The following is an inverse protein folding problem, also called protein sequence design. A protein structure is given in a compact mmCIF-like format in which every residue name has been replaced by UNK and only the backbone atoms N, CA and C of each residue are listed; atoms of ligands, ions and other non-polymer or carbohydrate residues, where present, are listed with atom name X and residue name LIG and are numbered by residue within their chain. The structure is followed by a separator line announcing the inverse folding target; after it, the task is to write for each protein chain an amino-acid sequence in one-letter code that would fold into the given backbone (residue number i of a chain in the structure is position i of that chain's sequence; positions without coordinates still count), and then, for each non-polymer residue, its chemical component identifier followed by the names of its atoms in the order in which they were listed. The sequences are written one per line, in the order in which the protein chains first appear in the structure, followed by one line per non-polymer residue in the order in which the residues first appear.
data_IF_829578956576
#
_entry.id   IF_829578956576
#
_cell.length_a   1.000
_cell.length_b   1.000
_cell.length_c   1.000
_cell.angle_alpha   90.00
_cell.angle_beta   90.00
_cell.angle_gamma   90.00
#
_symmetry.space_group_name_H-M   'P 1'
#
loop_
_entity.id
_entity.type
_entity.pdbx_description
1 polymer ?
#
# COMPACT_ATOMS: atom_id res chain seq x y z
N UNK A 1 17.39 -28.95 24.87
CA UNK A 1 15.90 -29.20 24.11
C UNK A 1 15.89 -28.42 22.95
N UNK A 2 15.28 -29.91 22.34
CA UNK A 2 14.79 -29.16 20.67
C UNK A 2 13.32 -28.42 20.54
N UNK A 3 13.56 -27.54 20.72
CA UNK A 3 12.32 -26.61 20.29
C UNK A 3 11.69 -26.77 19.00
N UNK A 4 10.95 -28.34 18.79
CA UNK A 4 10.56 -28.07 17.72
C UNK A 4 9.35 -27.06 17.48
N UNK A 5 9.15 -25.73 17.32
CA UNK A 5 8.41 -24.54 16.47
C UNK A 5 7.66 -25.18 15.80
N UNK A 6 6.28 -25.64 16.41
CA UNK A 6 4.84 -25.97 15.61
C UNK A 6 4.75 -24.75 14.43
N UNK A 7 5.02 -24.82 13.18
CA UNK A 7 4.81 -23.77 12.59
C UNK A 7 3.30 -23.47 11.99
N UNK A 8 2.50 -24.05 13.08
CA UNK A 8 0.96 -24.27 13.08
C UNK A 8 0.48 -22.81 13.44
N UNK A 9 0.94 -22.18 14.58
CA UNK A 9 0.72 -21.53 15.06
C UNK A 9 1.37 -19.59 15.01
N UNK A 10 2.24 -19.73 13.06
CA UNK A 10 2.46 -18.59 13.08
C UNK A 10 1.55 -16.92 12.26
N UNK A 11 1.18 -16.33 12.90
CA UNK A 11 0.67 -15.21 12.63
C UNK A 11 0.83 -14.95 10.50
N UNK A 12 0.01 -14.91 9.87
CA UNK A 12 -0.14 -14.50 8.67
C UNK A 12 -0.78 -12.74 8.71
N UNK A 13 0.34 -11.83 8.54
CA UNK A 13 0.21 -10.77 8.37
C UNK A 13 0.14 -10.41 6.20
N UNK A 14 -1.19 -10.02 6.31
CA UNK A 14 -1.62 -9.50 4.47
C UNK A 14 -1.19 -8.72 4.05
N UNK A 15 -1.23 -7.46 4.92
CA UNK A 15 -1.12 -5.94 4.64
C UNK A 15 0.78 -5.74 5.07
N UNK A 16 1.36 -4.54 3.98
CA UNK A 16 2.35 -3.74 5.20
C UNK A 16 1.63 -2.46 6.15
N UNK A 17 0.48 -2.35 6.12
CA UNK A 17 0.33 -2.09 7.34
C UNK A 17 0.29 -2.51 9.17
N UNK A 18 0.41 -3.94 8.74
CA UNK A 18 -0.05 -5.29 10.14
C UNK A 18 1.66 -4.73 10.43
N UNK A 19 2.41 -4.52 8.74
CA UNK A 19 4.34 -4.48 9.79
C UNK A 19 4.45 -3.23 9.99
N UNK A 20 3.98 -2.15 9.89
CA UNK A 20 4.18 -0.57 10.91
C UNK A 20 3.93 -0.94 12.55
N UNK A 21 2.03 -1.54 13.03
CA UNK A 21 2.37 -1.64 14.11
C UNK A 21 2.91 -1.42 15.51
N UNK A 22 4.43 -2.13 15.21
CA UNK A 22 5.38 -2.13 16.51
C UNK A 22 6.15 -1.32 15.91
N UNK A 23 6.12 -0.23 15.20
CA UNK A 23 6.82 1.06 15.12
C UNK A 23 5.62 2.21 16.01
N UNK A 24 4.57 1.88 15.82
CA UNK A 24 3.24 2.77 16.59
C UNK A 24 4.04 3.27 17.84
N UNK A 25 4.49 2.56 18.78
CA UNK A 25 4.71 3.10 20.40
C UNK A 25 5.98 4.06 20.27
N UNK A 26 7.12 4.11 19.04
CA UNK A 26 8.46 4.94 19.13
C UNK A 26 8.22 6.50 18.45
N UNK A 27 7.26 6.86 17.55
CA UNK A 27 6.68 6.99 17.15
C UNK A 27 6.36 8.71 18.15
N UNK A 28 7.29 10.03 17.84
CA UNK A 28 7.22 11.32 18.73
C UNK A 28 5.89 12.12 18.04
N UNK A 29 4.99 12.05 18.68
CA UNK A 29 3.96 13.47 17.89
C UNK A 29 4.58 14.99 18.14
N UNK A 30 4.56 15.46 16.97
CA UNK A 30 4.92 16.78 16.63
C UNK A 30 4.08 17.65 15.96
N UNK A 31 3.85 19.33 16.51
CA UNK A 31 3.12 20.15 15.44
C UNK A 31 3.41 19.92 14.33
N UNK A 32 2.74 20.36 13.39
CA UNK A 32 2.91 20.51 11.85
C UNK A 32 3.61 21.54 11.32
N UNK A 33 4.11 22.69 12.54
CA UNK A 33 4.90 23.69 12.09
C UNK A 33 6.36 23.53 12.54
N UNK A 34 6.74 22.41 13.38
CA UNK A 34 8.08 21.24 13.31
C UNK A 34 8.30 20.94 12.67
N UNK A 35 7.12 20.36 11.80
CA UNK A 35 7.96 19.72 10.10
C UNK A 35 8.25 20.73 9.16
N UNK A 36 7.68 22.11 9.23
CA UNK A 36 8.12 22.83 7.75
C UNK A 36 9.40 23.50 8.59
N UNK A 37 9.54 23.95 10.08
CA UNK A 37 11.48 24.29 10.66
C UNK A 37 12.20 23.59 9.69
N UNK A 38 12.02 22.06 9.89
CA UNK A 38 12.68 20.93 9.77
C UNK A 38 13.13 21.14 8.10
N UNK A 39 11.78 21.33 7.37
CA UNK A 39 12.14 21.65 5.62
C UNK A 39 12.97 22.52 5.58
N UNK A 40 12.89 23.76 5.92
CA UNK A 40 12.99 25.05 5.51
C UNK A 40 14.62 24.72 6.03
N UNK A 41 15.24 23.96 6.82
CA UNK A 41 16.90 23.71 6.90
C UNK A 41 16.88 23.10 6.30
N UNK A 42 16.43 21.73 5.79
CA UNK A 42 17.08 20.84 4.33
C UNK A 42 16.77 21.57 3.21
N UNK A 43 16.14 22.68 2.91
CA UNK A 43 15.40 23.07 1.11
C UNK A 43 14.54 22.08 0.94
N UNK A 44 13.70 22.47 -0.39
CA UNK A 44 12.57 21.50 -1.18
C UNK A 44 13.37 20.66 -1.59
N UNK A 45 12.61 19.38 -1.21
CA UNK A 45 13.23 18.20 -1.85
C UNK A 45 11.95 17.50 -3.01
N UNK A 46 12.79 16.64 -3.47
CA UNK A 46 11.89 15.80 -4.67
C UNK A 46 11.25 14.81 -4.13
N UNK A 47 10.04 14.49 -3.86
CA UNK A 47 9.20 13.18 -3.95
C UNK A 47 8.04 13.24 -4.51
N UNK A 48 7.56 12.66 -4.15
CA UNK A 48 5.99 11.68 -4.93
C UNK A 48 4.74 12.18 -3.99
N UNK A 49 3.77 12.64 -4.84
CA UNK A 49 2.75 13.43 -4.09
C UNK A 49 1.58 12.14 -3.89
N UNK A 50 0.81 11.98 -2.60
CA UNK A 50 -0.35 11.06 -2.85
C UNK A 50 -1.66 11.99 -2.56
N UNK A 51 -2.81 11.61 -3.18
CA UNK A 51 -4.14 12.69 -2.77
C UNK A 51 -4.57 11.28 -2.63
N UNK A 52 -5.61 11.39 -1.30
CA UNK A 52 -6.46 10.51 -0.91
C UNK A 52 -8.00 11.04 -1.68
N UNK A 53 -8.88 10.28 -2.13
CA UNK A 53 -10.42 10.39 -2.50
C UNK A 53 -11.25 9.42 -1.78
N UNK A 54 -11.62 9.68 -0.87
CA UNK A 54 -11.98 9.08 0.08
C UNK A 54 -13.69 8.29 -0.46
N UNK A 55 -14.32 8.90 -1.68
CA UNK A 55 -15.18 8.33 -2.06
C UNK A 55 -15.83 7.17 -2.82
N UNK A 56 -17.05 6.69 -2.46
CA UNK A 56 -17.24 5.50 -3.41
C UNK A 56 -18.54 5.23 -3.66
N UNK A 57 -19.13 4.94 -4.69
CA UNK A 57 -19.83 4.60 -5.47
C UNK A 57 -20.65 2.91 -5.03
N UNK A 58 -19.75 2.09 -4.67
CA UNK A 58 -19.74 0.70 -4.41
C UNK A 58 -19.53 0.65 -3.09
N UNK A 59 -20.30 -0.77 -3.22
CA UNK A 59 -20.56 -1.41 -1.50
C UNK A 59 -19.65 -3.26 -1.76
N UNK A 60 -18.53 -2.91 -2.17
CA UNK A 60 -17.73 -3.79 -1.77
C UNK A 60 -17.76 -4.28 -1.02
N UNK A 61 -17.81 -6.19 -0.49
CA UNK A 61 -18.31 -6.40 0.85
C UNK A 61 -16.66 -6.83 1.39
N UNK A 62 -15.50 -6.54 0.98
CA UNK A 62 -13.98 -7.03 1.68
C UNK A 62 -13.10 -5.68 1.55
N UNK A 63 -13.67 -4.64 0.92
CA UNK A 63 -12.70 -3.92 1.11
C UNK A 63 -12.28 -2.87 2.48
N UNK A 64 -11.45 -2.93 3.45
CA UNK A 64 -11.00 -2.37 4.40
C UNK A 64 -10.69 -1.02 4.16
N UNK A 65 -10.53 -0.34 3.21
CA UNK A 65 -9.74 0.91 2.89
C UNK A 65 -10.34 2.21 3.22
N UNK A 66 -9.82 3.10 3.80
CA UNK A 66 -10.75 4.40 4.61
C UNK A 66 -11.30 4.47 3.20
N UNK A 67 -12.83 5.07 3.38
CA UNK A 67 -13.47 5.26 2.39
C UNK A 67 -14.94 5.52 2.81
N UNK A 68 -15.73 6.64 1.77
CA UNK A 68 -17.53 7.14 2.41
C UNK A 68 -17.90 6.71 1.49
N UNK A 69 -19.32 6.71 1.53
CA UNK A 69 -20.25 6.66 0.35
C UNK A 69 -20.05 8.09 -0.40
N UNK A 70 -20.12 8.03 -1.93
CA UNK A 70 -20.48 9.62 -2.55
C UNK A 70 -21.27 9.56 -2.45
N UNK A 71 -21.10 11.43 -1.52
CA UNK A 71 -22.27 12.66 -0.84
C UNK A 71 -22.82 12.76 -1.69
N UNK A 72 -23.24 14.13 -1.59
CA UNK A 72 -23.77 15.16 -2.55
C UNK A 72 -22.66 15.92 -2.94
N UNK A 73 -22.65 16.51 -4.37
CA UNK A 73 -22.13 17.34 -4.62
C UNK A 73 -21.05 18.11 -4.31
N UNK A 74 -21.99 19.30 -3.85
CA UNK A 74 -21.68 20.24 -2.96
C UNK A 74 -20.75 19.79 -1.72
N UNK A 75 -20.66 18.86 -1.47
CA UNK A 75 -19.31 17.94 -0.13
C UNK A 75 -18.00 17.62 -1.03
N UNK A 76 -18.22 16.78 -2.16
CA UNK A 76 -16.96 16.30 -2.94
C UNK A 76 -16.62 17.84 -3.48
N UNK A 77 -17.37 18.86 -4.08
CA UNK A 77 -16.55 19.98 -4.69
C UNK A 77 -15.62 21.05 -3.07
N UNK A 78 -16.58 20.83 -2.43
CA UNK A 78 -15.48 21.40 -0.97
C UNK A 78 -14.19 20.67 -0.48
N UNK A 79 -14.85 19.28 -0.18
CA UNK A 79 -13.62 18.58 -0.25
C UNK A 79 -12.20 18.33 -1.69
N UNK A 80 -12.47 18.99 -2.80
CA UNK A 80 -11.67 19.20 -3.75
C UNK A 80 -10.51 20.56 -3.25
N UNK A 81 -11.72 21.32 -3.05
CA UNK A 81 -10.68 22.70 -2.64
C UNK A 81 -10.13 22.39 -1.29
N UNK A 82 -10.71 21.75 -0.69
CA UNK A 82 -9.48 21.79 0.83
C UNK A 82 -8.27 20.65 0.90
N UNK A 83 -8.51 19.93 -0.32
CA UNK A 83 -7.22 19.49 -0.52
C UNK A 83 -6.31 20.64 -1.25
N UNK A 84 -6.51 21.60 -2.41
CA UNK A 84 -5.77 22.69 -2.99
C UNK A 84 -5.36 23.32 -1.53
N UNK A 85 -6.16 23.65 -0.90
CA UNK A 85 -6.25 24.66 0.13
C UNK A 85 -4.53 24.08 0.65
N UNK A 86 -4.83 22.73 1.50
CA UNK A 86 -3.81 22.17 2.07
C UNK A 86 -2.54 22.30 1.03
N UNK A 87 -2.54 21.58 -0.38
CA UNK A 87 -1.77 21.62 -1.47
C UNK A 87 -1.00 23.14 -1.52
N UNK A 88 -1.76 23.62 -1.44
CA UNK A 88 -1.24 25.23 -1.23
C UNK A 88 -0.02 25.86 -0.28
N UNK A 89 -0.15 25.40 0.96
CA UNK A 89 0.60 25.44 2.14
C UNK A 89 2.36 24.89 1.95
N UNK A 90 1.87 23.36 1.03
CA UNK A 90 3.48 22.85 0.68
C UNK A 90 3.73 23.37 -0.69
N UNK A 91 3.46 24.14 -0.99
CA UNK A 91 4.36 24.85 -2.33
C UNK A 91 5.53 25.04 -2.50
N UNK A 92 6.08 26.13 -1.54
CA UNK A 92 7.34 26.63 -0.72
C UNK A 92 8.24 25.06 0.01
N UNK A 93 7.87 23.85 0.21
CA UNK A 93 8.39 22.85 1.33
C UNK A 93 8.39 21.07 0.37
N UNK A 94 7.79 21.83 -0.73
CA UNK A 94 7.55 20.23 -1.53
C UNK A 94 7.52 20.47 -3.09
N UNK A 95 8.81 20.36 -3.59
CA UNK A 95 9.11 20.53 -5.48
C UNK A 95 10.89 19.88 -5.15
N UNK A 96 10.61 19.52 -6.65
CA UNK A 96 9.65 19.14 -8.01
C UNK A 96 9.01 18.00 -7.05
N UNK A 97 8.19 17.31 -8.03
CA UNK A 97 7.02 16.49 -8.13
C UNK A 97 7.02 15.11 -8.84
N UNK A 98 8.35 13.82 -8.57
CA UNK A 98 8.34 12.93 -9.63
C UNK A 98 7.47 12.48 -9.99
N UNK A 99 5.99 12.26 -9.49
CA UNK A 99 4.95 11.06 -9.63
C UNK A 99 4.01 11.42 -8.37
N UNK A 100 2.52 11.79 -9.04
CA UNK A 100 1.07 11.97 -8.33
C UNK A 100 0.76 10.28 -8.67
N UNK A 101 -0.29 10.46 -7.39
CA UNK A 101 -0.82 8.88 -7.07
C UNK A 101 -2.39 9.80 -6.43
N UNK A 102 -3.46 9.15 -7.29
CA UNK A 102 -4.60 9.72 -6.71
C UNK A 102 -5.31 8.69 -6.61
N UNK A 103 -5.64 7.91 -5.20
CA UNK A 103 -5.95 7.10 -4.93
C UNK A 103 -6.49 7.11 -4.06
N UNK A 104 -7.55 5.88 -3.24
CA UNK A 104 -8.09 5.87 -1.96
C UNK A 104 -9.84 4.96 -2.12
N UNK A 105 -11.01 5.90 -2.21
CA UNK A 105 -12.33 4.94 -1.67
C UNK A 105 -11.91 5.03 -3.67
N UNK A 106 -12.74 5.68 -4.62
CA UNK A 106 -12.73 5.88 -6.09
C UNK A 106 -12.75 7.11 -6.15
N UNK A 107 -10.86 7.71 -6.57
CA UNK A 107 -11.36 8.99 -7.74
C UNK A 107 -11.65 9.21 -8.47
N UNK A 108 -11.87 8.25 -9.27
CA UNK A 108 -12.80 8.13 -10.50
C UNK A 108 -14.79 8.57 -10.42
N UNK A 109 -14.91 8.22 -8.83
CA UNK A 109 -16.43 8.93 -8.27
C UNK A 109 -16.40 10.60 -8.46
N UNK A 110 -15.59 11.44 -8.62
CA UNK A 110 -15.54 12.43 -8.63
C UNK A 110 -16.00 12.92 -10.59
N UNK A 111 -16.60 14.28 -10.08
CA UNK A 111 -17.11 14.51 -11.44
C UNK A 111 -16.31 14.80 -12.37
N UNK A 112 -16.13 15.19 -13.39
CA UNK A 112 -15.39 15.79 -14.48
C UNK A 112 -14.81 16.80 -14.45
N UNK A 113 -15.62 17.93 -14.01
CA UNK A 113 -15.50 18.95 -13.56
C UNK A 113 -14.35 19.29 -12.09
N UNK A 114 -15.05 18.45 -11.01
CA UNK A 114 -13.77 18.14 -9.97
C UNK A 114 -12.60 17.48 -10.30
N UNK A 115 -12.42 16.48 -11.18
CA UNK A 115 -10.96 15.71 -11.64
C UNK A 115 -10.22 17.13 -12.35
N UNK A 116 -10.97 17.56 -12.76
CA UNK A 116 -10.30 18.76 -14.12
C UNK A 116 -9.85 20.02 -12.87
N UNK A 117 -10.66 20.46 -12.08
CA UNK A 117 -10.02 21.68 -10.94
C UNK A 117 -8.83 20.54 -10.29
N UNK A 118 -9.11 19.29 -9.64
CA UNK A 118 -7.88 19.06 -8.97
C UNK A 118 -6.51 18.91 -9.45
N UNK A 119 -6.56 18.22 -11.41
CA UNK A 119 -5.30 18.10 -11.71
C UNK A 119 -4.82 19.37 -12.18
N UNK A 120 -5.77 20.31 -12.23
CA UNK A 120 -4.82 21.81 -13.10
C UNK A 120 -4.74 22.76 -11.98
N UNK A 121 -5.48 22.83 -10.28
CA UNK A 121 -5.00 23.36 -9.38
C UNK A 121 -3.76 22.55 -8.70
N UNK A 122 -3.25 20.69 -9.17
CA UNK A 122 -2.08 20.82 -8.79
C UNK A 122 -1.06 20.81 -9.61
N UNK A 123 -1.11 21.17 -10.94
CA UNK A 123 -0.03 21.76 -11.71
C UNK A 123 0.08 22.96 -11.30
N UNK A 124 -0.63 23.63 -10.75
CA UNK A 124 -0.52 25.39 -10.48
C UNK A 124 0.62 25.37 -8.94
N UNK A 125 0.27 24.39 -8.50
CA UNK A 125 0.64 24.57 -7.14
C UNK A 125 2.53 23.72 -6.89
N UNK A 126 2.28 22.93 -7.86
CA UNK A 126 3.63 21.97 -7.73
C UNK A 126 4.27 22.17 -9.17
N UNK A 127 5.71 22.38 -8.62
CA UNK A 127 6.40 21.80 -10.10
C UNK A 127 6.32 20.20 -10.58
N UNK A 128 5.51 19.84 -11.50
CA UNK A 128 5.56 18.75 -11.82
C UNK A 128 6.15 18.54 -12.95
N UNK A 129 7.57 17.31 -12.34
CA UNK A 129 8.40 17.33 -13.58
C UNK A 129 7.38 16.35 -14.78
N UNK A 130 8.23 17.09 -16.11
CA UNK A 130 7.81 16.52 -17.67
C UNK A 130 7.74 14.74 -17.57
N UNK A 131 8.51 14.12 -16.87
CA UNK A 131 8.41 12.43 -16.94
C UNK A 131 7.61 11.99 -15.85
N UNK A 132 6.86 13.11 -15.12
CA UNK A 132 6.40 12.31 -13.82
C UNK A 132 5.35 11.15 -14.28
N UNK A 133 5.35 10.33 -13.34
CA UNK A 133 4.40 9.06 -13.44
C UNK A 133 2.95 10.07 -12.91
N UNK A 134 1.73 10.18 -13.32
CA UNK A 134 0.69 10.27 -12.77
C UNK A 134 -0.15 9.26 -13.18
N UNK A 135 -0.48 8.89 -11.88
CA UNK A 135 -1.21 7.93 -11.48
C UNK A 135 -2.93 8.04 -11.00
N UNK A 136 -3.79 7.27 -11.68
CA UNK A 136 -5.53 7.55 -10.80
C UNK A 136 -5.95 5.63 -10.63
N UNK A 137 -6.38 5.64 -9.75
CA UNK A 137 -7.42 4.90 -9.21
C UNK A 137 -8.58 4.52 -10.02
N UNK A 138 -9.44 3.58 -10.50
CA UNK A 138 -10.57 3.59 -10.84
C UNK A 138 -11.43 2.01 -10.55
N UNK A 139 -12.61 2.18 -10.75
CA UNK A 139 -13.23 0.54 -10.79
C UNK A 139 -13.85 0.94 -12.22
N UNK A 140 -14.10 -0.39 -12.73
CA UNK A 140 -14.55 -0.71 -13.62
C UNK A 140 -15.77 -0.16 -14.11
N UNK A 141 -16.67 -0.44 -13.11
CA UNK A 141 -18.35 0.44 -13.23
C UNK A 141 -18.44 1.97 -13.46
N UNK A 142 -17.19 2.54 -12.98
CA UNK A 142 -16.53 4.48 -12.55
C UNK A 142 -16.12 4.56 -13.80
N UNK A 143 -15.27 3.75 -14.17
CA UNK A 143 -14.89 4.51 -15.83
C UNK A 143 -15.38 4.26 -17.34
N UNK A 144 -16.12 5.28 -17.31
CA UNK A 144 -16.67 5.61 -19.15
C UNK A 144 -15.58 6.22 -20.09
N UNK A 145 -16.00 6.24 -20.91
CA UNK A 145 -15.35 6.70 -22.52
C UNK A 145 -14.74 8.30 -22.19
N UNK A 146 -15.86 9.04 -22.03
CA UNK A 146 -15.66 10.10 -21.52
C UNK A 146 -14.64 10.70 -20.53
N UNK A 147 -14.67 10.24 -19.46
CA UNK A 147 -13.26 9.84 -18.28
C UNK A 147 -12.35 9.79 -18.69
N UNK A 148 -12.38 8.72 -19.55
CA UNK A 148 -10.90 7.89 -19.76
C UNK A 148 -10.67 9.25 -20.63
N UNK A 149 -11.31 9.72 -21.80
CA UNK A 149 -10.25 10.69 -22.49
C UNK A 149 -10.02 12.28 -21.64
N UNK A 150 -10.87 12.57 -20.59
CA UNK A 150 -10.61 13.38 -19.81
C UNK A 150 -9.45 13.03 -18.99
N UNK A 151 -9.13 12.26 -18.67
CA UNK A 151 -8.04 11.91 -17.51
C UNK A 151 -6.77 11.60 -18.33
N UNK A 152 -7.47 11.46 -19.73
CA UNK A 152 -5.53 11.19 -20.98
C UNK A 152 -5.24 12.53 -21.06
N UNK A 153 -6.33 13.38 -21.21
CA UNK A 153 -5.99 14.81 -21.51
C UNK A 153 -5.47 15.59 -20.42
N UNK A 154 -5.77 15.88 -19.27
CA UNK A 154 -5.14 15.52 -17.81
C UNK A 154 -3.92 15.30 -17.37
N UNK A 155 -3.40 14.43 -18.07
CA UNK A 155 -1.98 13.60 -18.24
C UNK A 155 -1.71 12.82 -17.58
N UNK A 156 -2.90 12.28 -17.45
CA UNK A 156 -2.62 10.63 -16.65
C UNK A 156 -2.18 9.92 -17.60
N UNK A 157 -0.51 8.95 -17.12
CA UNK A 157 0.15 8.05 -17.98
C UNK A 157 0.04 6.65 -17.56
N UNK A 158 -0.56 6.72 -15.97
CA UNK A 158 -1.04 5.55 -15.52
C UNK A 158 -1.79 4.75 -14.81
N UNK A 159 -3.00 3.81 -15.39
CA UNK A 159 -4.32 4.15 -14.89
C UNK A 159 -4.29 2.42 -13.68
N UNK A 160 -4.88 2.35 -13.09
CA UNK A 160 -5.03 1.68 -11.75
C UNK A 160 -6.32 0.86 -12.08
N UNK A 161 -6.75 -0.15 -12.25
CA UNK A 161 -8.17 -0.76 -12.42
C UNK A 161 -8.47 -2.00 -11.58
N UNK A 162 -9.62 -1.60 -10.12
CA UNK A 162 -9.70 -2.73 -9.23
C UNK A 162 -10.55 -3.81 -10.12
N UNK A 163 -9.70 -4.74 -10.42
CA UNK A 163 -10.45 -5.72 -11.51
C UNK A 163 -11.21 -6.94 -10.26
N UNK A 164 -10.35 -7.60 -9.46
CA UNK A 164 -10.37 -8.08 -8.17
C UNK A 164 -10.40 -10.02 -8.60
N UNK A 165 -11.14 -10.06 -9.86
CA UNK A 165 -11.55 -11.13 -10.21
C UNK A 165 -12.55 -11.10 -11.82
N UNK A 166 -12.32 -11.62 -12.58
CA UNK A 166 -13.31 -11.63 -13.82
C UNK A 166 -14.35 -12.72 -13.72
N UNK A 167 -14.13 -13.83 -12.38
CA UNK A 167 -15.33 -15.13 -12.27
C UNK A 167 -16.92 -14.16 -11.83
N UNK A 168 -17.57 -14.46 -12.41
CA UNK A 168 -19.05 -13.92 -12.27
C UNK A 168 -19.56 -14.34 -10.79
N UNK A 169 -19.68 -15.21 -10.17
CA UNK A 169 -19.55 -15.60 -9.33
C UNK A 169 -18.92 -14.89 -7.90
N UNK A 170 -17.40 -15.58 -8.08
CA UNK A 170 -16.86 -14.36 -7.13
C UNK A 170 -16.72 -13.03 -7.36
N UNK A 171 -17.22 -12.19 -7.62
CA UNK A 171 -17.84 -11.10 -8.73
C UNK A 171 -18.86 -10.68 -7.58
N UNK A 172 -19.89 -11.70 -7.46
CA UNK A 172 -21.09 -11.08 -6.65
C UNK A 172 -20.72 -10.88 -5.38
N UNK A 173 -19.92 -12.17 -4.51
CA UNK A 173 -19.36 -12.61 -3.24
C UNK A 173 -18.15 -11.01 -2.95
N UNK A 174 -17.95 -10.51 -4.01
CA UNK A 174 -16.87 -8.91 -3.50
C UNK A 174 -18.06 -8.08 -3.33
N UNK A 175 -19.17 -8.05 -4.21
CA UNK A 175 -19.75 -7.18 -4.39
C UNK A 175 -19.38 -6.05 -5.45
N UNK A 176 -19.13 -6.83 -6.24
CA UNK A 176 -18.38 -6.02 -7.48
C UNK A 176 -19.49 -6.13 -8.78
N UNK A 177 -19.90 -4.65 -9.41
CA UNK A 177 -21.04 -4.74 -10.32
C UNK A 177 -20.32 -5.19 -11.85
N UNK A 178 -21.09 -5.52 -12.44
CA UNK A 178 -20.66 -5.84 -13.80
C UNK A 178 -20.24 -7.68 -14.22
N UNK A 179 -20.73 -7.92 -15.14
CA UNK A 179 -19.62 -9.06 -15.57
C UNK A 179 -18.23 -9.37 -16.07
N UNK A 180 -17.21 -9.96 -15.91
CA UNK A 180 -15.96 -10.24 -16.37
C UNK A 180 -16.18 -9.88 -18.17
N UNK A 181 -16.88 -10.00 -18.43
CA UNK A 181 -16.81 -9.89 -20.44
C UNK A 181 -17.09 -8.09 -20.47
N UNK A 182 -17.73 -7.39 -19.43
CA UNK A 182 -17.44 -5.88 -19.63
C UNK A 182 -16.45 -5.34 -19.31
N UNK A 183 -15.75 -6.03 -17.82
CA UNK A 183 -14.79 -5.80 -17.20
C UNK A 183 -13.19 -5.88 -18.55
N UNK A 184 -13.56 -6.93 -19.07
CA UNK A 184 -12.67 -7.15 -20.43
C UNK A 184 -12.53 -6.29 -21.61
N UNK A 185 -14.23 -5.44 -21.71
CA UNK A 185 -14.15 -4.88 -22.86
C UNK A 185 -13.59 -3.18 -22.49
N UNK A 186 -13.85 -2.63 -21.11
CA UNK A 186 -13.10 -1.63 -20.21
C UNK A 186 -11.86 -1.88 -20.18
N UNK A 187 -11.48 -2.61 -20.02
CA UNK A 187 -9.76 -3.08 -20.20
C UNK A 187 -8.99 -2.48 -21.47
N UNK A 188 -9.64 -3.24 -22.47
CA UNK A 188 -9.11 -3.26 -23.68
C UNK A 188 -9.11 -1.74 -24.28
N UNK A 189 -10.14 -1.11 -23.89
CA UNK A 189 -10.72 0.39 -24.46
C UNK A 189 -9.78 1.23 -23.72
N UNK A 190 -9.30 0.98 -22.21
CA UNK A 190 -8.45 1.74 -21.63
C UNK A 190 -6.92 1.35 -22.02
N UNK A 191 -6.13 0.15 -22.26
CA UNK A 191 -5.28 0.05 -23.10
C UNK A 191 -5.19 1.00 -24.74
N UNK A 192 -5.83 1.18 -25.23
CA UNK A 192 -5.64 2.24 -26.11
C UNK A 192 -5.86 3.77 -25.91
N UNK A 193 -6.31 3.78 -24.62
CA UNK A 193 -6.17 5.35 -24.30
C UNK A 193 -4.88 5.40 -23.11
N UNK A 194 -4.26 4.42 -22.45
CA UNK A 194 -3.67 4.87 -21.56
C UNK A 194 -2.03 4.37 -21.77
N UNK A 195 -1.04 4.92 -21.53
CA UNK A 195 0.37 4.19 -22.11
C UNK A 195 0.59 2.88 -20.93
N UNK A 196 0.24 2.66 -19.91
CA UNK A 196 0.69 2.00 -18.49
C UNK A 196 -1.22 1.76 -18.46
N UNK A 197 -1.30 0.31 -17.85
CA UNK A 197 -2.42 0.22 -16.93
C UNK A 197 -1.94 -1.24 -16.86
N UNK A 198 -2.87 -0.76 -15.45
CA UNK A 198 -2.47 -1.73 -14.50
C UNK A 198 -3.64 -2.55 -13.92
N UNK A 199 -3.65 -3.54 -12.65
CA UNK A 199 -4.71 -4.03 -12.24
C UNK A 199 -5.06 -4.67 -10.85
N UNK A 200 -5.90 -4.69 -10.00
CA UNK A 200 -5.43 -5.69 -8.65
C UNK A 200 -6.16 -6.87 -9.23
N UNK A 201 -5.96 -8.13 -8.54
CA UNK A 201 -6.46 -8.92 -8.36
C UNK A 201 -6.96 -9.98 -7.16
N UNK A 202 -7.23 -10.24 -6.49
CA UNK A 202 -7.57 -10.95 -5.40
C UNK A 202 -7.49 -12.50 -5.71
N UNK A 203 -6.85 -13.20 -4.50
CA UNK A 203 -6.83 -14.45 -4.27
C UNK A 203 -7.44 -14.83 -2.75
N UNK A 204 -7.10 -15.58 -2.30
CA UNK A 204 -7.68 -15.98 -0.81
C UNK A 204 -9.11 -15.28 -0.71
N UNK A 205 -10.33 -15.33 -1.65
CA UNK A 205 -11.74 -15.54 -1.70
C UNK A 205 -12.46 -16.20 -1.59
N UNK A 206 -13.64 -16.31 -0.38
CA UNK A 206 -14.44 -17.45 -0.53
C UNK A 206 -14.85 -18.51 -1.30
N UNK A 207 -14.43 -19.76 -1.91
CA UNK A 207 -14.98 -20.59 -2.73
C UNK A 207 -14.46 -20.01 -3.81
N UNK A 208 -12.71 -19.65 -3.95
CA UNK A 208 -12.25 -19.47 -5.19
C UNK A 208 -11.37 -20.56 -4.63
N UNK A 209 -11.16 -21.09 -6.29
CA UNK A 209 -10.49 -22.23 -6.29
C UNK A 209 -9.08 -21.92 -7.32
N UNK A 210 -7.85 -22.77 -7.38
CA UNK A 210 -6.64 -22.43 -7.57
C UNK A 210 -6.56 -22.09 -9.35
N UNK A 211 -7.71 -22.15 -10.01
CA UNK A 211 -8.20 -22.58 -11.40
C UNK A 211 -8.60 -21.24 -11.61
N UNK A 212 -9.05 -20.26 -10.66
CA UNK A 212 -9.91 -18.88 -11.19
C UNK A 212 -8.89 -18.25 -11.29
N UNK A 213 -7.74 -17.83 -10.03
CA UNK A 213 -6.66 -16.72 -10.37
C UNK A 213 -6.10 -17.35 -11.52
N UNK A 214 -5.50 -18.79 -12.17
CA UNK A 214 -4.73 -18.73 -13.57
C UNK A 214 -6.03 -18.19 -13.82
N UNK A 215 -7.03 -18.36 -14.68
CA UNK A 215 -7.50 -17.67 -15.12
C UNK A 215 -8.03 -16.46 -15.89
N UNK A 216 -7.64 -15.82 -14.29
CA UNK A 216 -7.71 -14.28 -14.33
C UNK A 216 -6.37 -13.89 -14.83
N UNK A 217 -5.49 -14.61 -14.35
CA UNK A 217 -4.21 -14.02 -14.77
C UNK A 217 -4.00 -14.11 -16.06
N UNK A 218 -4.01 -15.68 -16.82
CA UNK A 218 -4.18 -15.66 -17.78
C UNK A 218 -4.94 -14.82 -18.70
N UNK A 219 -6.41 -14.11 -18.72
CA UNK A 219 -7.01 -12.87 -19.35
C UNK A 219 -6.05 -11.81 -19.34
N UNK A 220 -5.19 -11.37 -18.10
CA UNK A 220 -4.59 -10.25 -17.79
C UNK A 220 -3.78 -10.00 -18.91
N UNK A 221 -2.95 -11.09 -18.66
CA UNK A 221 -1.42 -11.31 -19.66
C UNK A 221 -1.78 -10.96 -21.11
N UNK A 222 -3.05 -11.86 -21.04
CA UNK A 222 -3.73 -11.83 -22.43
C UNK A 222 -4.25 -10.62 -23.06
N UNK A 223 -4.36 -9.87 -22.39
CA UNK A 223 -4.66 -8.34 -22.49
C UNK A 223 -3.68 -7.25 -22.52
N UNK A 224 -2.47 -7.53 -21.96
CA UNK A 224 -1.44 -7.08 -22.45
C UNK A 224 -1.49 -6.16 -20.99
N UNK A 225 -1.99 -6.35 -19.81
CA UNK A 225 -1.46 -5.22 -18.62
C UNK A 225 -0.30 -5.13 -18.09
N UNK A 226 0.33 -3.86 -17.66
CA UNK A 226 1.36 -3.47 -17.80
C UNK A 226 1.96 -3.49 -15.94
N UNK A 227 0.88 -4.29 -15.34
CA UNK A 227 1.25 -4.51 -13.71
C UNK A 227 -0.29 -4.72 -13.38
N UNK A 228 -0.32 -6.03 -12.52
CA UNK A 228 -0.90 -6.82 -11.50
C UNK A 228 -0.15 -6.73 -10.37
N UNK A 229 -1.11 -5.76 -9.36
CA UNK A 229 -1.12 -6.16 -7.85
C UNK A 229 -1.79 -7.53 -7.71
N UNK A 230 -1.19 -8.79 -7.19
CA UNK A 230 -2.08 -9.66 -6.42
C UNK A 230 -1.76 -9.74 -4.95
N UNK A 231 -3.00 -9.75 -4.18
CA UNK A 231 -3.26 -9.50 -2.53
C UNK A 231 -3.92 -10.37 -2.46
N UNK A 232 -4.14 -10.98 -1.15
CA UNK A 232 -4.74 -11.95 -0.86
C UNK A 232 -6.04 -11.20 0.19
N UNK A 233 -7.27 -11.31 -0.01
CA UNK A 233 -8.11 -11.14 0.91
C UNK A 233 -8.09 -11.25 2.14
N UNK A 234 -8.18 -9.99 2.97
CA UNK A 234 -7.86 -9.27 4.21
C UNK A 234 -9.16 -9.79 4.92
N UNK A 235 -9.56 -10.46 6.05
CA UNK A 235 -10.69 -11.36 6.55
C UNK A 235 -10.77 -9.96 7.66
N UNK A 236 -10.79 -8.96 7.75
CA UNK A 236 -11.05 -7.93 8.72
C UNK A 236 -12.51 -7.67 9.14
N UNK A 237 -12.90 -7.46 10.69
CA UNK A 237 -13.81 -7.53 11.46
C UNK A 237 -15.07 -6.17 11.01
N UNK A 238 -13.88 -5.15 9.97
CA UNK A 238 -14.85 -4.45 9.23
C UNK A 238 -15.30 -4.50 8.26
N UNK A 239 -14.58 -5.44 7.54
CA UNK A 239 -15.33 -6.58 6.01
C UNK A 239 -16.34 -6.78 6.40
N UNK A 240 -17.36 -6.61 5.52
CA UNK A 240 -18.73 -7.07 5.86
C UNK A 240 -18.68 -8.58 4.89
N UNK A 241 -17.70 -8.91 4.66
CA UNK A 241 -17.59 -10.52 3.91
C UNK A 241 -17.52 -11.70 5.22
N UNK A 242 -16.96 -11.09 6.53
CA UNK A 242 -16.39 -11.59 7.74
C UNK A 242 -17.79 -12.20 7.90
N UNK A 243 -18.93 -11.72 8.31
CA UNK A 243 -20.15 -12.13 8.59
C UNK A 243 -20.44 -13.24 8.40
N UNK A 244 -20.31 -13.74 6.90
CA UNK A 244 -21.10 -14.57 5.84
C UNK A 244 -19.94 -15.51 5.62
N UNK A 245 -18.87 -15.55 5.56
CA UNK A 245 -16.95 -16.30 5.07
C UNK A 245 -16.34 -16.59 6.12
N UNK A 246 -15.72 -17.63 6.28
CA UNK A 246 -15.03 -17.67 7.00
C UNK A 246 -13.43 -18.11 6.07
N UNK A 247 -12.25 -17.31 6.64
CA UNK A 247 -10.87 -17.75 5.84
C UNK A 247 -10.61 -19.37 5.28
N UNK A 248 -10.56 -18.97 4.37
CA UNK A 248 -9.48 -20.14 4.16
C UNK A 248 -8.63 -20.86 4.72
N UNK A 249 -8.00 -22.18 4.55
CA UNK A 249 -6.72 -22.82 5.13
C UNK A 249 -5.97 -22.16 5.14
N UNK A 250 -5.00 -21.80 5.27
CA UNK A 250 -3.48 -20.92 4.97
C UNK A 250 -2.78 -21.81 3.99
N UNK A 251 -2.85 -22.70 3.78
CA UNK A 251 -2.22 -23.78 3.07
C UNK A 251 -2.69 -23.58 1.57
N UNK A 252 -4.18 -23.15 1.32
CA UNK A 252 -4.57 -23.20 -0.27
C UNK A 252 -4.49 -22.03 -0.22
N UNK A 253 -4.37 -20.99 0.76
CA UNK A 253 -3.50 -19.61 -0.04
C UNK A 253 -2.30 -19.39 -0.37
N UNK A 254 -1.17 -20.02 0.59
CA UNK A 254 -0.10 -20.30 -0.34
C UNK A 254 0.22 -21.07 -1.24
N UNK A 255 -0.51 -22.16 -1.74
CA UNK A 255 -0.61 -22.78 -2.57
C UNK A 255 -1.14 -22.06 -3.90
N UNK A 256 -1.91 -21.10 -3.97
CA UNK A 256 -2.32 -20.56 -4.88
C UNK A 256 -1.50 -19.41 -5.03
N UNK A 257 -0.77 -18.57 -3.67
CA UNK A 257 0.16 -17.50 -4.09
C UNK A 257 1.82 -18.11 -5.19
N UNK A 258 1.92 -19.43 -4.71
CA UNK A 258 3.01 -19.95 -5.27
C UNK A 258 2.75 -20.13 -6.90
N UNK A 259 1.13 -20.86 -7.04
CA UNK A 259 0.90 -21.37 -8.53
C UNK A 259 1.05 -19.42 -9.64
N UNK A 260 0.17 -18.67 -8.74
CA UNK A 260 0.24 -17.41 -9.55
C UNK A 260 1.27 -16.50 -9.63
N UNK A 261 2.71 -17.01 -8.67
CA UNK A 261 3.72 -16.04 -9.18
C UNK A 261 4.63 -16.81 -10.12
N UNK A 262 4.40 -18.28 -10.21
CA UNK A 262 5.20 -19.14 -11.34
C UNK A 262 4.69 -18.88 -12.05
N UNK A 263 2.96 -18.48 -12.00
CA UNK A 263 2.73 -18.17 -13.64
C UNK A 263 2.76 -16.93 -14.04
N UNK A 264 2.88 -15.91 -13.23
CA UNK A 264 3.27 -14.28 -14.00
C UNK A 264 4.94 -14.56 -14.36
N UNK A 265 6.00 -15.09 -13.41
CA UNK A 265 7.13 -14.96 -13.53
C UNK A 265 7.64 -16.01 -15.17
N UNK A 266 6.98 -17.08 -15.26
CA UNK A 266 7.44 -17.85 -16.64
C UNK A 266 6.59 -17.33 -17.90
N UNK A 267 5.49 -16.06 -17.31
CA UNK A 267 5.04 -15.25 -18.66
C UNK A 267 5.54 -13.57 -18.31
N UNK A 268 7.02 -13.49 -18.60
CA UNK A 268 7.81 -12.36 -18.04
C UNK A 268 7.58 -11.48 -16.90
N UNK A 269 6.45 -11.69 -15.94
CA UNK A 269 5.92 -10.38 -15.07
C UNK A 269 6.72 -10.70 -14.03
N UNK A 270 7.62 -9.73 -13.49
CA UNK A 270 8.42 -9.64 -12.05
C UNK A 270 8.09 -9.25 -10.83
N UNK A 271 8.29 -9.55 -9.68
CA UNK A 271 7.25 -8.79 -8.84
C UNK A 271 8.73 -7.25 -8.45
N UNK A 272 7.59 -6.09 -8.24
CA UNK A 272 8.22 -4.84 -7.68
C UNK A 272 8.29 -4.53 -6.20
N UNK A 273 7.19 -5.04 -5.89
CA UNK A 273 6.98 -4.97 -4.25
C UNK A 273 6.08 -6.86 -4.53
N UNK A 274 6.15 -7.08 -3.06
CA UNK A 274 5.55 -8.36 -2.68
C UNK A 274 4.26 -8.62 -3.32
N UNK A 275 3.80 -7.70 -3.76
CA UNK A 275 2.06 -7.51 -4.06
C UNK A 275 1.71 -7.35 -5.21
N UNK A 276 2.97 -6.91 -6.23
CA UNK A 276 3.02 -6.51 -7.29
C UNK A 276 3.91 -6.51 -8.41
N UNK A 277 3.58 -7.39 -9.58
CA UNK A 277 3.88 -7.76 -10.81
C UNK A 277 4.21 -7.26 -11.95
N UNK A 278 5.29 -6.86 -12.82
CA UNK A 278 5.30 -6.13 -13.89
C UNK A 278 5.99 -6.68 -15.01
N UNK A 279 5.65 -6.82 -16.03
CA UNK A 279 6.25 -7.14 -17.37
C UNK A 279 7.47 -6.13 -17.89
N UNK A 280 7.60 -5.30 -16.56
CA UNK A 280 9.03 -4.41 -16.52
C UNK A 280 8.81 -2.65 -17.33
N UNK A 281 7.68 -2.50 -17.70
CA UNK A 281 7.03 -1.23 -18.38
C UNK A 281 6.42 -0.69 -17.10
N UNK A 282 6.03 -1.39 -16.07
CA UNK A 282 5.30 -0.66 -14.74
C UNK A 282 6.75 -0.06 -14.31
N UNK A 283 6.71 0.96 -13.23
CA UNK A 283 7.89 1.34 -12.03
C UNK A 283 7.08 1.65 -10.78
N UNK A 284 6.12 1.30 -10.92
CA UNK A 284 4.89 1.90 -9.75
C UNK A 284 5.63 2.89 -8.82
N UNK A 285 6.14 4.34 -9.59
CA UNK A 285 6.98 5.33 -8.85
C UNK A 285 6.73 5.26 -7.43
N UNK A 286 5.38 5.99 -7.12
CA UNK A 286 4.55 6.33 -6.03
C UNK A 286 5.24 5.53 -4.64
N UNK A 287 4.99 3.48 -5.21
CA UNK A 287 4.69 2.66 -4.12
C UNK A 287 6.64 2.45 -3.77
N UNK A 288 7.16 3.00 -4.83
CA UNK A 288 8.55 3.22 -4.82
C UNK A 288 9.23 3.95 -4.10
N UNK A 289 9.02 5.30 -4.02
CA UNK A 289 9.04 6.46 -3.09
C UNK A 289 8.59 6.01 -1.25
N UNK A 290 7.70 5.13 -1.46
CA UNK A 290 7.39 5.34 -0.31
C UNK A 290 8.30 4.04 0.35
N UNK A 291 8.22 3.19 0.05
CA UNK A 291 9.00 1.73 0.26
C UNK A 291 10.49 2.30 0.42
N UNK A 292 10.89 3.00 -0.15
CA UNK A 292 12.43 3.49 0.27
C UNK A 292 12.24 4.68 1.34
N UNK A 293 11.37 4.77 1.95
CA UNK A 293 11.09 5.90 3.14
C UNK A 293 12.18 7.00 2.30
N UNK A 294 11.54 7.04 0.97
CA UNK A 294 11.66 8.72 0.19
C UNK A 294 10.33 9.71 0.41
N UNK A 295 10.85 10.68 0.17
CA UNK A 295 9.63 11.76 0.19
C UNK A 295 8.50 11.58 -0.32
N UNK A 296 7.05 11.54 0.77
CA UNK A 296 5.72 11.54 0.05
C UNK A 296 4.77 12.10 0.41
N UNK A 297 4.42 12.99 0.10
CA UNK A 297 3.45 14.57 0.27
C UNK A 297 1.96 13.46 0.34
N UNK A 298 1.49 13.00 1.26
CA UNK A 298 0.10 12.48 1.78
C UNK A 298 -1.08 13.55 1.95
N UNK A 299 -2.06 13.91 0.81
CA UNK A 299 -2.76 14.81 1.15
C UNK A 299 -4.40 14.24 1.12
N UNK A 300 -5.49 15.10 1.92
CA UNK A 300 -6.75 14.53 1.93
C UNK A 300 -7.05 13.70 3.28
N UNK A 301 -8.05 13.35 3.27
CA UNK A 301 -9.23 12.71 4.62
C UNK A 301 -8.33 10.99 4.31
N UNK A 302 -7.65 10.51 5.54
CA UNK A 302 -6.75 9.22 6.08
C UNK A 302 -5.25 8.81 5.08
N UNK A 303 -5.43 9.98 3.92
CA UNK A 303 -3.84 9.93 3.70
C UNK A 303 -2.86 10.05 4.88
N UNK A 304 -1.77 9.27 4.11
CA UNK A 304 -0.34 8.78 5.21
C UNK A 304 0.79 9.63 4.35
N UNK A 305 1.46 10.19 4.46
CA UNK A 305 2.67 10.31 3.93
C UNK A 305 3.63 9.85 4.76
N UNK A 306 5.05 10.43 4.19
CA UNK A 306 6.29 10.15 4.78
C UNK A 306 7.31 11.15 4.38
N UNK A 307 7.47 12.06 4.75
CA UNK A 307 8.46 12.90 4.55
C UNK A 307 9.72 13.31 5.89
N UNK A 308 10.78 13.71 5.40
CA UNK A 308 12.04 14.45 6.71
C UNK A 308 11.78 13.47 7.78
N UNK A 309 11.77 12.22 8.20
CA UNK A 309 11.72 11.29 8.77
C UNK A 309 10.47 11.44 9.81
N UNK A 310 9.33 11.62 8.86
CA UNK A 310 7.73 12.06 9.47
C UNK A 310 6.94 11.18 8.67
N UNK A 311 6.29 10.24 9.64
CA UNK A 311 4.97 10.22 9.26
C UNK A 311 3.56 11.31 9.26
N UNK A 312 3.12 11.72 7.95
CA UNK A 312 2.03 12.57 8.30
C UNK A 312 0.83 11.86 8.04
N UNK A 313 -0.05 12.22 8.95
CA UNK A 313 -1.68 11.25 8.70
C UNK A 313 -2.40 12.23 9.21
N UNK A 314 -3.73 12.48 8.01
CA UNK A 314 -4.88 13.11 8.17
C UNK A 314 -6.17 12.53 8.54
N UNK A 315 -6.88 13.30 9.02
CA UNK A 315 -8.40 13.31 9.15
C UNK A 315 -8.85 12.17 8.56
N UNK A 316 -9.59 10.93 9.54
CA UNK A 316 -10.08 9.43 8.74
C UNK A 316 -11.21 10.21 7.73
N UNK A 317 -11.96 10.85 7.68
CA UNK A 317 -13.49 11.56 7.59
C UNK A 317 -13.44 12.70 6.45
N UNK A 318 -13.96 12.73 5.51
CA UNK A 318 -13.77 13.69 4.33
C UNK A 318 -14.30 15.20 5.36
N UNK A 319 -15.45 15.29 5.43
CA UNK A 319 -16.40 16.24 6.66
C UNK A 319 -15.18 16.58 7.91
N UNK A 320 -14.15 15.43 8.54
CA UNK A 320 -13.13 16.23 9.35
C UNK A 320 -11.95 16.78 9.12
N UNK A 321 -11.81 16.76 7.51
CA UNK A 321 -10.84 16.93 6.78
C UNK A 321 -11.23 18.19 6.53
N UNK A 322 -12.20 18.71 5.90
CA UNK A 322 -12.77 19.88 5.24
C UNK A 322 -12.48 20.68 6.16
N UNK A 323 -12.89 20.45 7.96
CA UNK A 323 -12.64 21.46 9.21
C UNK A 323 -11.30 22.02 9.18
N UNK A 324 -10.69 20.53 9.37
CA UNK A 324 -8.96 20.25 9.96
C UNK A 324 -8.27 19.85 8.80
N UNK A 325 -8.09 20.18 7.92
CA UNK A 325 -6.67 19.64 7.26
C UNK A 325 -5.31 19.48 7.65
N UNK A 326 -4.76 19.74 8.55
CA UNK A 326 -3.38 19.87 8.85
C UNK A 326 -3.62 18.14 9.48
N UNK A 327 -2.31 17.66 8.88
CA UNK A 327 -1.70 16.36 8.85
C UNK A 327 -1.22 16.54 10.51
N UNK A 328 -1.78 15.06 11.02
CA UNK A 328 -0.68 14.78 12.35
C UNK A 328 0.38 14.54 12.27
N UNK A 329 1.72 15.14 12.75
CA UNK A 329 2.62 14.57 12.55
C UNK A 329 3.34 13.52 13.52
N UNK A 330 4.12 12.81 12.94
CA UNK A 330 4.43 11.75 14.18
C UNK A 330 5.69 11.48 13.57
N UNK A 331 7.21 11.92 14.32
CA UNK A 331 8.59 11.49 14.00
C UNK A 331 8.82 10.15 14.23
N UNK A 332 9.77 10.03 13.29
CA UNK A 332 10.32 8.54 13.77
C UNK A 332 11.56 8.74 13.91
N UNK A 333 11.93 8.26 15.36
CA UNK A 333 13.55 8.70 16.02
C UNK A 333 14.63 7.82 15.47
N UNK A 334 15.95 8.57 15.51
CA UNK A 334 16.99 8.04 13.97
C UNK A 334 17.52 6.93 14.70
N UNK A 335 17.43 6.30 15.68
CA UNK A 335 17.43 5.10 15.87
C UNK A 335 16.79 3.91 15.64
N UNK A 336 15.36 4.87 14.91
CA UNK A 336 14.32 3.62 14.64
C UNK A 336 14.27 3.52 13.23
N UNK A 337 15.02 5.15 12.43
CA UNK A 337 14.97 4.52 10.76
C UNK A 337 15.53 3.44 10.28
N UNK A 338 16.96 3.05 10.90
CA UNK A 338 17.32 1.83 10.39
C UNK A 338 16.30 0.53 10.29
N UNK A 339 15.98 0.28 11.42
CA UNK A 339 14.78 -0.95 11.59
C UNK A 339 13.73 -0.49 10.68
N UNK A 340 12.91 0.65 10.44
CA UNK A 340 12.36 0.86 9.51
C UNK A 340 12.49 0.87 8.18
N UNK A 341 13.41 1.08 7.64
CA UNK A 341 13.98 1.14 6.31
C UNK A 341 14.26 -0.71 5.92
N UNK A 342 15.11 -1.30 6.79
CA UNK A 342 15.10 -2.63 6.31
C UNK A 342 13.70 -3.72 6.16
N UNK A 343 12.84 -3.27 7.18
CA UNK A 343 11.51 -3.94 7.17
C UNK A 343 10.82 -3.18 6.39
N UNK A 344 10.78 -2.06 5.56
CA UNK A 344 10.42 -1.42 4.14
C UNK A 344 10.95 -2.31 3.58
N UNK A 345 12.67 -2.46 3.12
CA UNK A 345 12.76 -3.15 2.65
C UNK A 345 11.98 -4.98 1.90
N UNK A 346 12.04 -5.74 2.70
CA UNK A 346 11.19 -6.90 3.03
C UNK A 346 9.84 -6.75 1.81
N UNK A 347 9.42 -5.29 1.48
CA UNK A 347 8.19 -5.18 0.46
C UNK A 347 8.96 -5.36 -1.15
N UNK A 348 10.34 -5.11 -1.46
CA UNK A 348 11.13 -6.00 -2.72
C UNK A 348 11.39 -7.12 -2.71
N UNK A 349 11.31 -8.14 -1.39
CA UNK A 349 11.95 -9.47 -1.26
C UNK A 349 13.12 -9.77 -1.14
N UNK A 350 13.99 -8.43 -0.89
CA UNK A 350 15.69 -8.39 -0.55
C UNK A 350 15.61 -7.03 0.20
N UNK A 351 16.99 -7.12 1.01
CA UNK A 351 17.31 -6.20 1.94
C UNK A 351 19.03 -6.24 1.54
N UNK A 352 18.96 -4.96 1.05
CA UNK A 352 20.62 -4.85 1.09
C UNK A 352 21.41 -4.50 2.06
N UNK A 353 22.22 -5.22 2.47
CA UNK A 353 22.88 -4.75 4.30
C UNK A 353 24.06 -3.74 4.03
N UNK A 354 24.29 -3.19 2.98
CA UNK A 354 25.44 -2.32 2.78
C UNK A 354 24.60 -1.25 3.19
N UNK A 355 23.56 -0.62 2.87
CA UNK A 355 23.35 0.48 2.76
C UNK A 355 22.73 0.92 3.94
N UNK A 356 22.44 0.25 5.33
CA UNK A 356 21.96 0.44 6.47
C UNK A 356 23.29 0.49 7.58
N UNK A 357 24.33 -0.28 7.11
CA UNK A 357 25.68 -0.11 7.22
C UNK A 357 26.52 1.33 7.14
N UNK A 358 26.42 1.83 6.02
CA UNK A 358 26.67 3.14 5.70
C UNK A 358 25.76 3.98 5.92
N UNK A 359 24.77 4.33 5.92
CA UNK A 359 23.84 5.13 6.19
C UNK A 359 23.70 5.88 7.95
N UNK A 360 23.37 4.59 8.77
CA UNK A 360 23.23 4.90 10.11
C UNK A 360 23.89 4.08 10.75
N UNK A 361 24.91 3.26 10.59
CA UNK A 361 25.81 2.21 11.32
C UNK A 361 25.29 1.13 11.73
N UNK A 362 24.49 0.54 10.86
CA UNK A 362 23.59 -0.38 11.66
C UNK A 362 23.79 -1.64 11.38
N UNK A 363 24.34 -2.84 11.73
CA UNK A 363 24.38 -4.25 11.60
C UNK A 363 23.30 -5.18 11.30
N UNK A 364 22.28 -5.13 10.06
CA UNK A 364 21.17 -5.73 9.86
C UNK A 364 21.50 -7.16 10.24
N UNK A 365 22.47 -7.82 10.35
CA UNK A 365 22.37 -9.48 10.64
C UNK A 365 22.57 -9.56 12.25
N UNK A 366 22.95 -9.00 12.80
CA UNK A 366 23.21 -9.41 14.11
C UNK A 366 21.56 -8.53 14.56
N UNK A 367 21.10 -7.63 14.12
CA UNK A 367 19.59 -6.92 14.45
C UNK A 367 18.73 -8.06 14.08
N UNK A 368 18.80 -8.74 13.65
CA UNK A 368 18.05 -9.47 13.36
C UNK A 368 18.04 -11.23 13.43
N UNK A 369 19.22 -11.44 13.83
CA UNK A 369 19.40 -12.35 13.71
C UNK A 369 19.09 -14.07 13.91
N UNK A 370 18.02 -13.59 15.04
CA UNK A 370 17.04 -14.69 15.51
C UNK A 370 15.81 -14.99 14.50
N UNK A 371 15.42 -13.88 13.80
CA UNK A 371 14.42 -13.81 12.81
C UNK A 371 15.02 -14.51 11.24
N UNK A 372 16.38 -14.28 11.04
CA UNK A 372 16.96 -14.59 10.22
C UNK A 372 17.35 -16.14 9.96
N UNK A 373 18.02 -16.64 11.13
CA UNK A 373 17.91 -17.88 11.49
C UNK A 373 16.64 -18.82 11.20
N UNK A 374 16.06 -18.45 12.10
CA UNK A 374 14.21 -19.26 11.59
C UNK A 374 13.53 -19.09 10.49
N UNK A 375 14.08 -17.97 9.67
CA UNK A 375 13.71 -17.68 8.16
C UNK A 375 14.41 -18.78 7.67
N UNK A 376 15.63 -18.68 7.33
CA UNK A 376 16.91 -19.75 6.85
C UNK A 376 16.23 -21.41 7.07
N UNK A 377 16.18 -21.62 8.57
CA UNK A 377 15.59 -22.66 8.74
C UNK A 377 14.09 -23.62 8.05
N UNK A 378 13.09 -22.46 7.93
CA UNK A 378 12.02 -22.66 7.37
C UNK A 378 12.06 -22.69 5.91
N UNK A 379 13.32 -22.51 5.25
CA UNK A 379 13.38 -22.38 3.56
C UNK A 379 12.59 -20.71 3.16
N UNK A 380 12.73 -19.56 4.29
CA UNK A 380 11.62 -18.68 3.60
C UNK A 380 12.48 -17.10 3.22
N UNK A 381 14.11 -17.84 3.99
CA UNK A 381 14.91 -16.77 3.15
C UNK A 381 16.14 -17.74 2.93
N UNK A 382 17.38 -16.83 2.11
CA UNK A 382 18.43 -16.65 1.48
C UNK A 382 19.46 -15.93 2.17
N UNK A 383 20.36 -15.93 2.69
CA UNK A 383 21.37 -14.88 3.11
C UNK A 383 22.94 -15.15 2.52
N UNK A 384 23.23 -13.64 1.66
CA UNK A 384 24.31 -14.10 0.69
C UNK A 384 24.90 -12.82 1.27
N UNK A 385 26.30 -12.67 1.13
CA UNK A 385 27.44 -11.86 1.35
C UNK A 385 26.86 -10.26 1.76
N UNK A 386 25.86 -9.78 0.42
CA UNK A 386 25.53 -8.41 0.75
C UNK A 386 24.19 -8.55 0.75
N UNK A 387 23.24 -9.72 1.33
CA UNK A 387 21.63 -9.40 0.53
C UNK A 387 21.38 -10.55 1.11
N UNK A 388 19.87 -9.93 2.37
CA UNK A 388 19.25 -10.78 2.34
C UNK A 388 17.82 -10.73 1.31
N UNK A 389 17.59 -12.47 0.89
CA UNK A 389 16.79 -12.63 0.42
C UNK A 389 15.41 -13.77 0.37
N UNK A 390 14.50 -12.85 0.12
CA UNK A 390 12.82 -13.92 0.23
C UNK A 390 13.09 -15.16 -0.46
N UNK A 391 13.09 -16.16 -0.26
CA UNK A 391 12.47 -17.24 -1.23
C UNK A 391 10.94 -16.90 -1.82
N UNK A 392 10.67 -17.87 -2.49
CA UNK A 392 8.98 -17.75 -2.88
C UNK A 392 8.03 -18.20 -1.44
N UNK A 393 8.53 -18.59 -0.86
CA UNK A 393 7.67 -19.32 0.91
C UNK A 393 7.76 -17.90 1.56
N UNK A 394 9.00 -16.92 1.54
CA UNK A 394 9.46 -16.18 2.09
C UNK A 394 8.35 -15.06 1.96
N UNK A 395 8.68 -14.71 0.38
CA UNK A 395 7.64 -13.59 -0.18
C UNK A 395 6.00 -13.94 0.07
N UNK A 396 5.52 -14.86 0.74
CA UNK A 396 3.89 -14.98 1.15
C UNK A 396 3.98 -14.52 2.66
N UNK A 397 4.73 -14.72 3.28
CA UNK A 397 5.23 -13.94 5.00
C UNK A 397 5.95 -13.35 4.93
N UNK A 398 6.22 -12.53 3.79
CA UNK A 398 6.81 -10.83 3.89
C UNK A 398 6.79 -10.11 5.11
N UNK A 399 5.20 -9.83 5.11
CA UNK A 399 4.64 -8.87 6.02
C UNK A 399 4.58 -9.20 7.51
N UNK A 400 4.88 -10.83 7.74
CA UNK A 400 5.10 -11.14 8.99
C UNK A 400 6.69 -11.51 9.34
N UNK A 401 7.23 -11.93 8.26
CA UNK A 401 8.49 -11.52 8.96
C UNK A 401 9.47 -10.03 9.05
N UNK A 402 8.98 -9.02 8.69
CA UNK A 402 9.19 -7.75 8.50
C UNK A 402 9.09 -7.48 9.96
N UNK A 403 7.57 -7.35 10.49
CA UNK A 403 6.79 -7.39 11.46
C UNK A 403 7.79 -8.14 12.95
N UNK A 404 8.33 -9.35 12.75
CA UNK A 404 8.89 -10.25 13.57
C UNK A 404 10.50 -9.46 13.41
N UNK A 405 10.44 -9.03 12.73
CA UNK A 405 12.37 -8.44 12.60
C UNK A 405 12.32 -7.17 13.08
N UNK A 406 11.02 -6.21 13.27
CA UNK A 406 10.74 -5.09 14.14
C UNK A 406 10.65 -5.31 15.67
N UNK A 407 9.71 -6.61 15.97
CA UNK A 407 9.55 -6.92 17.13
C UNK A 407 10.72 -7.31 17.99
N UNK A 408 12.09 -8.05 17.18
CA UNK A 408 12.99 -8.54 17.64
C UNK A 408 14.15 -7.26 18.36
N UNK A 409 14.50 -6.16 17.04
CA UNK A 409 15.06 -5.17 17.40
C UNK A 409 14.79 -4.30 18.12
N UNK A 410 13.49 -4.00 18.52
CA UNK A 410 12.65 -2.46 19.03
C UNK A 410 12.08 -3.30 20.33
N UNK A 411 12.31 -4.63 20.90
CA UNK A 411 11.16 -4.71 21.49
C UNK A 411 11.48 -6.19 22.16
N UNK A 412 13.24 -6.01 22.28
CA UNK A 412 13.85 -7.52 22.36
C UNK A 412 13.16 -9.12 22.37
N UNK A 413 12.71 -9.28 20.79
CA UNK A 413 11.97 -10.19 20.69
C UNK A 413 10.36 -10.48 21.33
N UNK A 414 9.90 -9.57 22.78
CA UNK A 414 9.20 -9.37 23.62
C UNK A 414 7.50 -9.12 23.09
N UNK A 415 7.48 -9.12 21.94
CA UNK A 415 6.13 -8.21 21.54
C UNK A 415 5.18 -9.09 20.67
N UNK A 416 3.80 -8.84 20.70
CA UNK A 416 2.93 -9.80 20.01
C UNK A 416 2.96 -9.31 18.95
N UNK A 417 2.88 -10.05 17.65
CA UNK A 417 2.01 -9.56 16.46
C UNK A 417 0.51 -9.64 16.19
N UNK A 418 0.42 -8.34 15.66
CA UNK A 418 -1.01 -7.35 15.48
C UNK A 418 -1.50 -7.90 14.11
N UNK A 419 -2.91 -7.88 13.98
CA UNK A 419 -3.01 -7.57 12.29
C UNK A 419 -4.42 -6.94 12.44
N UNK A 420 -4.75 -6.84 10.89
CA UNK A 420 -6.26 -5.57 10.30
C UNK A 420 -7.44 -6.89 10.28
N UNK A 421 -6.46 -7.75 10.75
CA UNK A 421 -7.84 -9.05 10.94
C UNK A 421 -7.95 -9.32 12.79
N UNK A 422 -7.54 -8.70 14.01
CA UNK A 422 -8.24 -8.09 14.81
C UNK A 422 -8.70 -7.10 14.76
N UNK A 423 -9.76 -7.76 16.05
CA UNK A 423 -10.30 -6.14 16.73
C UNK A 423 -9.38 -5.07 16.84
N UNK A 424 -10.02 -3.56 16.48
CA UNK A 424 -9.14 -2.92 16.71
C UNK A 424 -8.74 -2.43 18.30
N UNK A 425 -9.82 -2.91 19.04
CA UNK A 425 -9.41 -2.57 20.78
C UNK A 425 -8.60 -3.48 21.49
N UNK A 426 -8.45 -5.01 20.64
CA UNK A 426 -7.03 -5.70 20.68
C UNK A 426 -5.95 -5.11 20.01
N UNK A 427 -5.67 -4.77 18.45
CA UNK A 427 -4.46 -3.86 18.49
C UNK A 427 -4.16 -2.76 19.30
N UNK A 428 -5.06 -2.14 19.57
CA UNK A 428 -4.56 -0.92 20.75
C UNK A 428 -3.89 -1.46 21.40
N UNK A 429 -4.94 -2.38 22.54
CA UNK A 429 -4.14 -2.92 23.74
C UNK A 429 -2.90 -3.70 23.95
N UNK A 430 -2.46 -4.49 22.48
CA UNK A 430 -1.59 -5.09 22.15
C UNK A 430 -0.28 -3.81 22.02
N UNK A 431 -0.52 -3.26 21.06
CA UNK A 431 0.72 -1.60 20.82
C UNK A 431 1.03 -1.40 22.24
N UNK A 432 -0.04 -1.01 22.92
CA UNK A 432 0.35 -0.06 24.16
C UNK A 432 0.85 -1.47 25.56
N UNK A 433 0.67 -2.74 25.51
CA UNK A 433 1.40 -3.12 26.37
C UNK A 433 2.77 -3.32 25.29
N UNK A 434 3.21 -3.82 24.12
CA UNK A 434 4.26 -3.71 23.67
C UNK A 434 5.05 -2.24 24.71
N UNK A 435 4.46 -1.37 24.34
CA UNK A 435 5.52 0.05 24.70
C UNK A 435 5.62 0.03 25.99
N UNK A 436 4.94 -0.90 27.22
CA UNK A 436 5.23 -0.98 28.41
C UNK A 436 5.99 -1.81 28.38
N UNK A 437 6.16 -2.93 27.84
CA UNK A 437 7.48 -3.86 27.43
C UNK A 437 9.03 -3.97 27.43
N UNK A 438 8.67 -2.68 26.33
CA UNK A 438 10.15 -1.72 26.24
C UNK A 438 10.60 -1.15 26.90
N UNK A 439 9.89 -0.32 27.98
CA UNK A 439 10.21 0.12 29.07
C UNK A 439 10.65 -0.21 30.60
N UNK A 440 10.35 -1.14 30.55
CA UNK A 440 11.04 -2.32 31.67
C UNK A 440 12.17 -2.98 31.92
N UNK A 441 13.05 -2.37 30.56
CA UNK A 441 14.49 -2.67 30.85
C UNK A 441 15.66 -1.35 30.50
N UNK A 442 15.02 -0.17 30.82
CA UNK A 442 15.92 1.25 31.34
C UNK A 442 16.07 1.19 32.86
#
# INVERSE_FOLDING_TARGET
MENTYNTNNRKWLKSHHDTLFPFFPYLKRKRIEWLFDKLRDKGAEKGALYVHIPFCSGKCTFCILTKEPLPHRSHTANYVNAVLEEASAWRDYFSPVETVYIGGGTPTSLSSEELKLLFEGLGEIFRIEKDAEISIETTASELTEAKMNLLAELGVNRLSMGVQTFNLGLRNILGRRGGGKEVIKKLNRAREVFPLLTIDILYDVPGQEKRDVIIDLQKSVGIGIDGISLYPLIYSPKAPITKRFKQPPIEIAMSIFETAKNFLEDNGYNHININHFTNGRDKFRYSTYFNNLGNVLGLGAGATGFLADCFMKHQSTSEKYIRDRAGNVFNVPANVIPVLWCVSQIQYGKIDIETPRRRWDFEPLEAFATTIEKCMDSEEMIVRKNVIELTTKGMFWANTIGAEMAVECLYNGRGELVSLEDKPSKIAKEIMLDKIRSRKDI
#
